data_IF_226977528618
#
_entry.id   IF_226977528618
#
_cell.length_a   1.000
_cell.length_b   1.000
_cell.length_c   1.000
_cell.angle_alpha   90.00
_cell.angle_beta   90.00
_cell.angle_gamma   90.00
#
_symmetry.space_group_name_H-M   'P 1'
#
loop_
_entity.id
_entity.type
_entity.pdbx_description
1 polymer ?
#
# COMPACT_ATOMS: atom_id res chain seq x y z
N UNK A 1 -21.86 -14.28 -16.37
CA UNK A 1 -21.09 -15.45 -14.58
C UNK A 1 -20.81 -13.96 -13.72
N UNK A 2 -20.53 -14.86 -12.76
CA UNK A 2 -20.52 -14.10 -11.60
C UNK A 2 -18.51 -14.38 -11.52
N UNK A 3 -18.13 -13.45 -10.54
CA UNK A 3 -16.56 -13.67 -10.29
C UNK A 3 -15.75 -14.71 -9.56
N UNK A 4 -16.73 -15.82 -8.89
CA UNK A 4 -16.83 -17.07 -8.35
C UNK A 4 -16.63 -18.04 -9.63
N UNK A 5 -17.19 -18.14 -10.96
CA UNK A 5 -17.46 -18.64 -11.83
C UNK A 5 -16.25 -18.59 -12.72
N UNK A 6 -15.64 -17.53 -13.25
CA UNK A 6 -15.16 -17.06 -13.57
C UNK A 6 -13.69 -17.57 -13.18
N UNK A 7 -13.60 -17.59 -11.21
CA UNK A 7 -11.94 -18.44 -11.31
C UNK A 7 -12.74 -20.09 -10.98
N UNK A 8 -13.60 -20.69 -10.79
CA UNK A 8 -13.64 -22.10 -11.06
C UNK A 8 -13.27 -22.54 -12.62
N UNK A 9 -13.13 -21.42 -13.36
CA UNK A 9 -12.80 -21.98 -14.59
C UNK A 9 -11.23 -21.62 -14.96
N UNK A 10 -10.95 -20.58 -13.95
CA UNK A 10 -8.98 -20.21 -13.98
C UNK A 10 -8.87 -19.21 -14.94
N UNK A 11 -10.33 -18.33 -14.99
CA UNK A 11 -9.95 -16.94 -15.91
C UNK A 11 -10.28 -15.89 -14.74
N UNK A 12 -8.76 -15.50 -14.09
CA UNK A 12 -8.16 -14.61 -13.51
C UNK A 12 -9.07 -13.17 -13.87
N UNK A 13 -8.22 -12.85 -14.97
CA UNK A 13 -8.47 -11.21 -15.66
C UNK A 13 -9.87 -11.12 -15.70
N UNK A 14 -10.78 -11.83 -16.05
CA UNK A 14 -12.37 -11.61 -16.57
C UNK A 14 -13.48 -11.35 -15.14
N UNK A 15 -12.29 -12.34 -13.77
CA UNK A 15 -13.04 -12.22 -12.15
C UNK A 15 -12.87 -10.73 -11.96
N UNK A 16 -11.35 -10.23 -12.25
CA UNK A 16 -11.13 -8.91 -11.77
C UNK A 16 -11.99 -7.97 -12.58
N UNK A 17 -12.50 -7.96 -13.75
CA UNK A 17 -13.00 -6.81 -14.51
C UNK A 17 -14.55 -6.86 -13.68
N UNK A 18 -15.44 -7.90 -13.56
CA UNK A 18 -16.24 -8.31 -12.80
C UNK A 18 -16.74 -7.14 -11.29
N UNK A 19 -14.97 -7.54 -10.93
CA UNK A 19 -15.21 -6.91 -9.31
C UNK A 19 -14.91 -5.54 -9.34
N UNK A 20 -14.02 -5.02 -10.44
CA UNK A 20 -13.52 -3.78 -10.81
C UNK A 20 -14.97 -2.99 -11.24
N UNK A 21 -16.09 -3.43 -11.60
CA UNK A 21 -17.09 -2.82 -12.23
C UNK A 21 -18.28 -2.49 -11.03
N UNK A 22 -18.20 -3.45 -10.20
CA UNK A 22 -19.04 -3.79 -9.13
C UNK A 22 -18.27 -2.18 -7.93
N UNK A 23 -16.81 -2.80 -7.53
CA UNK A 23 -16.55 -1.59 -6.61
C UNK A 23 -16.26 -0.11 -7.94
N UNK A 24 -17.04 -0.04 -9.18
CA UNK A 24 -16.63 1.35 -9.65
C UNK A 24 -18.39 1.94 -9.53
N UNK A 25 -19.59 0.66 -9.09
CA UNK A 25 -20.30 1.57 -9.43
C UNK A 25 -21.19 2.06 -8.86
N UNK A 26 -21.76 3.58 -9.58
CA UNK A 26 -22.32 4.20 -9.05
C UNK A 26 -23.60 4.26 -7.51
N UNK A 27 -24.25 2.66 -8.30
CA UNK A 27 -25.38 2.26 -7.17
C UNK A 27 -24.94 2.20 -5.87
N UNK A 28 -24.25 1.55 -5.77
CA UNK A 28 -23.35 0.75 -4.32
C UNK A 28 -22.33 1.56 -3.76
N UNK A 29 -22.79 3.22 -3.67
CA UNK A 29 -21.91 4.30 -2.64
C UNK A 29 -21.87 4.01 -0.95
N UNK A 30 -22.59 3.36 -0.82
CA UNK A 30 -22.78 3.05 0.88
C UNK A 30 -22.21 1.83 1.21
N UNK A 31 -21.15 2.45 2.17
CA UNK A 31 -20.43 0.97 2.76
C UNK A 31 -21.32 -0.09 2.97
N UNK A 32 -21.15 -1.35 3.14
CA UNK A 32 -21.93 -2.52 3.46
C UNK A 32 -21.10 -3.62 3.79
N UNK A 33 -21.04 -4.57 4.72
CA UNK A 33 -20.33 -5.61 5.22
C UNK A 33 -19.70 -6.45 4.07
N UNK A 34 -20.44 -6.70 3.26
CA UNK A 34 -20.09 -7.75 1.95
C UNK A 34 -19.19 -6.94 1.17
N UNK A 35 -18.82 -5.43 0.58
CA UNK A 35 -17.69 -4.77 0.50
C UNK A 35 -16.55 -5.31 0.70
N UNK A 36 -16.04 -5.65 2.00
CA UNK A 36 -14.91 -6.26 2.32
C UNK A 36 -14.65 -7.24 1.78
N UNK A 37 -15.11 -8.54 1.73
CA UNK A 37 -14.54 -9.73 1.19
C UNK A 37 -14.51 -9.67 -0.27
N UNK A 38 -15.45 -8.15 -0.96
CA UNK A 38 -15.27 -8.46 -2.43
C UNK A 38 -13.87 -7.82 -2.79
N UNK A 39 -13.81 -6.22 -2.03
CA UNK A 39 -12.26 -5.63 -2.14
C UNK A 39 -11.16 -6.85 -1.75
N UNK A 40 -11.11 -7.37 -0.86
CA UNK A 40 -9.83 -8.69 -0.57
C UNK A 40 -9.87 -9.36 -1.19
N UNK A 41 -11.04 -10.19 -2.26
CA UNK A 41 -10.61 -11.04 -3.41
C UNK A 41 -10.08 -10.36 -4.60
N UNK A 42 -10.84 -8.71 -4.91
CA UNK A 42 -9.98 -7.85 -5.83
C UNK A 42 -9.08 -7.95 -5.77
N UNK A 43 -8.20 -7.37 -4.55
CA UNK A 43 -6.73 -7.22 -4.28
C UNK A 43 -6.19 -8.29 -4.42
N UNK A 44 -6.40 -9.66 -4.16
CA UNK A 44 -6.02 -10.64 -4.51
C UNK A 44 -5.38 -10.75 -5.81
N UNK A 45 -6.68 -10.72 -6.84
CA UNK A 45 -6.50 -10.96 -7.84
C UNK A 45 -5.83 -9.74 -8.56
N UNK A 46 -5.66 -8.27 -8.07
CA UNK A 46 -4.55 -7.40 -8.77
C UNK A 46 -2.94 -8.00 -8.20
N UNK A 47 -3.02 -8.38 -6.78
CA UNK A 47 -1.82 -9.12 -6.41
C UNK A 47 -1.39 -9.98 -7.25
N UNK A 48 -1.98 -10.79 -7.61
CA UNK A 48 -1.77 -12.53 -8.62
C UNK A 48 -1.52 -12.21 -9.83
N UNK A 49 -2.07 -10.76 -10.59
CA UNK A 49 -1.77 -10.72 -11.81
C UNK A 49 -0.90 -9.43 -12.19
N UNK A 50 -0.68 -9.14 -10.93
CA UNK A 50 1.03 -7.74 -10.67
C UNK A 50 0.15 -6.39 -11.53
N UNK A 51 -1.47 -6.25 -11.15
CA UNK A 51 -1.91 -5.15 -11.32
C UNK A 51 -2.38 -3.75 -10.27
N UNK A 52 -0.45 -3.31 -10.72
CA UNK A 52 -1.21 -2.52 -9.16
C UNK A 52 -2.31 -1.06 -9.58
N UNK A 53 -1.74 -0.92 -10.80
CA UNK A 53 -2.63 0.18 -11.07
C UNK A 53 -4.19 0.17 -11.01
N UNK A 54 -4.53 -0.78 -11.18
CA UNK A 54 -6.35 -1.42 -10.38
C UNK A 54 -6.02 -1.71 -9.36
N UNK A 55 -4.93 -2.15 -8.20
CA UNK A 55 -5.13 -1.82 -7.32
C UNK A 55 -5.50 -0.57 -6.13
N UNK A 56 -4.85 0.31 -7.00
CA UNK A 56 -4.38 1.84 -6.77
C UNK A 56 -5.82 2.00 -7.37
N UNK A 57 -6.73 2.24 -8.13
CA UNK A 57 -7.96 2.95 -9.01
C UNK A 57 -9.20 2.12 -7.41
N UNK A 58 -8.76 0.72 -6.97
CA UNK A 58 -9.88 -0.27 -6.13
C UNK A 58 -9.68 0.80 -5.07
N UNK A 59 -8.68 0.70 -4.24
CA UNK A 59 -8.79 1.09 -3.48
C UNK A 59 -9.07 2.88 -2.91
N UNK A 60 -8.83 3.64 -4.04
CA UNK A 60 -9.43 5.06 -4.08
C UNK A 60 -10.81 4.81 -4.37
N UNK A 61 -11.55 4.12 -4.76
CA UNK A 61 -12.67 4.35 -4.68
C UNK A 61 -13.49 3.17 -3.14
N UNK A 62 -12.87 2.29 -2.95
CA UNK A 62 -13.13 1.71 -1.71
C UNK A 62 -13.26 2.43 -0.47
N UNK A 63 -11.90 3.69 -0.57
CA UNK A 63 -11.76 4.84 0.69
C UNK A 63 -12.68 5.80 0.28
N UNK A 64 -13.25 5.76 -0.59
CA UNK A 64 -14.62 6.72 -0.87
C UNK A 64 -15.82 6.29 -0.25
N UNK A 65 -15.82 4.75 -0.49
CA UNK A 65 -17.27 3.96 -0.35
C UNK A 65 -17.40 4.36 1.51
N UNK A 66 -16.21 3.62 2.12
CA UNK A 66 -16.16 3.94 3.02
C UNK A 66 -15.56 4.50 4.46
N UNK A 67 -15.25 5.77 4.25
CA UNK A 67 -14.55 6.88 4.62
C UNK A 67 -15.39 7.38 5.80
N UNK A 68 -16.92 7.70 5.22
CA UNK A 68 -18.10 8.01 6.47
C UNK A 68 -18.32 6.90 7.12
N UNK A 69 -18.41 5.78 7.17
CA UNK A 69 -19.52 5.01 7.80
C UNK A 69 -18.53 3.95 8.71
N UNK A 70 -16.79 3.45 8.08
CA UNK A 70 -16.41 2.27 8.49
C UNK A 70 -14.70 2.16 7.90
N UNK A 71 -14.23 3.28 8.17
CA UNK A 71 -12.63 3.80 7.75
C UNK A 71 -11.78 2.48 7.95
N UNK A 72 -12.40 2.13 9.51
CA UNK A 72 -11.74 0.78 10.00
C UNK A 72 -11.74 -0.85 8.98
N UNK A 73 -12.34 -0.55 7.70
CA UNK A 73 -12.52 -1.81 6.85
C UNK A 73 -11.45 -1.03 5.99
N UNK A 74 -11.47 0.24 5.59
CA UNK A 74 -10.12 0.54 4.49
C UNK A 74 -8.58 0.03 4.85
N UNK A 75 -8.53 0.42 6.80
CA UNK A 75 -7.38 -0.40 6.96
C UNK A 75 -6.91 -1.66 7.08
N UNK A 76 -8.23 -2.54 7.28
CA UNK A 76 -7.77 -4.16 6.97
C UNK A 76 -7.63 -4.82 5.89
N UNK A 77 -8.34 -3.68 4.89
CA UNK A 77 -7.99 -4.47 3.55
C UNK A 77 -6.42 -3.77 2.84
N UNK A 78 -6.70 -2.84 2.89
CA UNK A 78 -5.16 -2.39 2.70
C UNK A 78 -3.53 -3.01 3.66
N UNK A 79 -3.86 -3.40 5.14
CA UNK A 79 -2.79 -4.66 5.56
C UNK A 79 -3.15 -5.90 4.90
N UNK A 80 -4.04 -6.25 4.89
CA UNK A 80 -4.18 -7.55 4.13
C UNK A 80 -3.52 -7.54 2.54
N UNK A 81 -3.67 -6.33 1.88
CA UNK A 81 -3.24 -6.41 0.42
C UNK A 81 -1.72 -6.10 0.31
N UNK A 82 -1.56 -5.41 1.60
CA UNK A 82 0.28 -5.53 1.66
C UNK A 82 1.04 -6.87 2.58
N UNK A 83 0.19 -6.78 2.83
CA UNK A 83 1.06 -8.55 3.73
C UNK A 83 0.75 -9.52 2.30
N UNK A 84 -0.25 -9.78 1.19
CA UNK A 84 0.08 -10.64 0.22
C UNK A 84 0.81 -10.13 -0.96
N UNK A 85 0.99 -8.75 -0.63
CA UNK A 85 2.59 -8.56 -1.57
C UNK A 85 3.76 -9.07 -1.33
N UNK A 86 3.61 -8.88 0.25
CA UNK A 86 4.81 -9.07 1.11
C UNK A 86 5.43 -10.73 0.75
N UNK A 87 3.81 -11.27 1.11
CA UNK A 87 4.18 -13.14 1.02
C UNK A 87 4.52 -13.39 -0.60
N UNK A 88 3.64 -12.80 -1.64
CA UNK A 88 4.41 -13.40 -2.97
C UNK A 88 5.67 -13.15 -3.27
N UNK A 89 6.11 -11.76 -2.58
CA UNK A 89 7.66 -11.21 -3.26
C UNK A 89 8.77 -12.13 -2.46
N UNK A 90 8.11 -12.83 -0.86
CA UNK A 90 8.96 -13.45 -0.47
C UNK A 90 8.96 -14.42 -1.12
N UNK A 91 8.00 -15.98 -1.38
CA UNK A 91 8.20 -16.80 -2.50
C UNK A 91 9.08 -16.66 -3.40
N UNK A 92 8.37 -15.31 -4.23
CA UNK A 92 9.65 -15.47 -5.59
C UNK A 92 11.10 -15.14 -5.84
N UNK A 93 11.68 -14.77 -3.75
CA UNK A 93 12.61 -14.75 -3.44
C UNK A 93 13.28 -15.99 -3.13
N UNK A 94 12.36 -17.07 -2.72
CA UNK A 94 12.84 -18.18 -2.35
C UNK A 94 12.87 -18.93 -3.35
N UNK A 95 12.16 -19.34 -4.30
CA UNK A 95 12.48 -19.75 -5.68
C UNK A 95 13.16 -19.04 -6.62
N UNK A 96 13.58 -18.01 -6.41
CA UNK A 96 15.02 -17.43 -6.60
C UNK A 96 16.26 -17.68 -6.70
N UNK A 97 16.27 -17.80 -5.14
CA UNK A 97 17.75 -18.93 -4.29
C UNK A 97 17.52 -20.14 -4.86
N UNK A 98 16.58 -20.50 -4.83
CA UNK A 98 16.56 -22.35 -5.45
C UNK A 98 17.05 -22.60 -7.12
N UNK A 99 17.48 -21.09 -7.84
CA UNK A 99 17.19 -21.69 -9.08
C UNK A 99 18.43 -21.07 -9.64
N UNK A 100 19.54 -20.36 -8.56
CA UNK A 100 21.36 -20.25 -8.69
C UNK A 100 21.22 -19.13 -9.76
N UNK A 101 20.79 -18.45 -10.78
CA UNK A 101 20.87 -17.39 -11.42
C UNK A 101 19.56 -16.40 -12.07
N UNK A 102 17.95 -16.73 -11.42
CA UNK A 102 17.00 -15.41 -12.14
C UNK A 102 16.78 -14.61 -11.30
N UNK A 103 17.52 -14.24 -9.90
CA UNK A 103 16.58 -13.03 -9.27
C UNK A 103 16.47 -11.79 -10.24
N UNK A 104 16.57 -11.53 -11.36
CA UNK A 104 16.67 -10.47 -12.14
C UNK A 104 14.93 -10.94 -12.71
N UNK A 105 14.93 -12.21 -13.08
CA UNK A 105 13.99 -12.61 -13.86
C UNK A 105 12.48 -12.99 -13.05
N UNK A 106 12.55 -13.76 -11.85
CA UNK A 106 11.43 -13.55 -10.78
C UNK A 106 11.27 -12.77 -9.61
N UNK A 107 12.79 -12.65 -9.13
CA UNK A 107 12.45 -11.16 -7.72
C UNK A 107 12.08 -10.21 -8.42
N UNK A 108 13.06 -9.66 -9.10
CA UNK A 108 12.98 -7.97 -9.82
C UNK A 108 11.27 -7.67 -9.77
N UNK A 109 10.66 -8.08 -10.67
CA UNK A 109 9.53 -7.69 -10.99
C UNK A 109 8.12 -7.89 -9.57
N UNK A 110 8.68 -8.51 -8.92
CA UNK A 110 7.86 -8.72 -7.72
C UNK A 110 8.31 -7.50 -6.74
N UNK A 111 9.30 -6.94 -6.36
CA UNK A 111 10.10 -6.06 -5.35
C UNK A 111 9.53 -4.29 -6.21
N UNK A 112 9.74 -4.86 -7.58
CA UNK A 112 9.11 -3.51 -8.38
C UNK A 112 7.55 -3.47 -7.73
N UNK A 113 6.50 -4.60 -8.21
CA UNK A 113 5.09 -4.49 -7.81
C UNK A 113 4.83 -3.76 -5.93
N UNK A 114 5.52 -4.84 -5.20
CA UNK A 114 5.49 -4.63 -3.76
C UNK A 114 5.98 -2.49 -3.78
N UNK A 115 7.12 -2.39 -4.22
CA UNK A 115 7.26 -0.96 -3.90
C UNK A 115 6.26 0.03 -4.54
N UNK A 116 5.52 0.01 -5.81
CA UNK A 116 4.83 0.25 -6.00
C UNK A 116 3.44 0.09 -5.49
N UNK A 117 3.49 -0.96 -4.38
CA UNK A 117 2.06 -0.84 -3.47
C UNK A 117 2.35 -0.16 -2.25
N UNK A 118 3.42 0.01 -1.90
CA UNK A 118 4.07 0.84 -0.54
C UNK A 118 3.61 2.17 -0.79
N UNK A 119 3.89 2.32 -1.88
CA UNK A 119 3.80 4.29 -2.30
C UNK A 119 2.83 4.76 -2.64
N UNK A 120 1.85 3.69 -3.51
CA UNK A 120 -0.04 4.09 -3.54
C UNK A 120 -0.46 3.71 -2.28
N UNK A 121 -0.09 3.08 -1.38
CA UNK A 121 -1.14 3.11 -0.06
C UNK A 121 -0.79 4.66 0.99
N UNK A 122 0.57 4.81 1.02
CA UNK A 122 1.12 5.97 1.76
C UNK A 122 0.39 7.15 0.83
N UNK A 123 0.26 7.13 -0.41
CA UNK A 123 -0.59 8.15 -1.28
C UNK A 123 -1.99 8.46 -1.16
N UNK A 124 -2.32 7.21 -0.30
CA UNK A 124 -4.12 6.61 -0.24
C UNK A 124 -4.30 7.60 1.03
N UNK A 125 -3.59 7.04 2.24
CA UNK A 125 -3.79 7.63 3.13
C UNK A 125 -3.12 8.75 3.93
N UNK A 126 -2.69 9.85 3.24
CA UNK A 126 -1.99 11.02 3.35
C UNK A 126 -2.55 11.80 4.03
N UNK A 127 -2.25 12.69 5.02
CA UNK A 127 -3.17 14.06 5.58
C UNK A 127 -4.85 13.77 5.85
N UNK A 128 -4.76 12.68 6.51
CA UNK A 128 -5.75 11.92 7.08
C UNK A 128 -5.72 11.10 8.56
N UNK A 129 -5.97 12.23 9.62
CA UNK A 129 -6.01 11.72 10.96
C UNK A 129 -6.49 10.56 11.63
N UNK A 130 -7.23 9.55 10.67
CA UNK A 130 -8.40 8.33 11.17
C UNK A 130 -7.53 7.58 10.91
N UNK A 131 -6.42 7.73 9.71
CA UNK A 131 -5.67 6.53 9.27
C UNK A 131 -3.85 6.76 9.57
N UNK A 132 -3.89 7.98 10.49
CA UNK A 132 -2.42 8.39 10.54
C UNK A 132 -1.17 6.66 11.05
N UNK A 133 -2.05 6.54 12.15
CA UNK A 133 -1.27 5.17 12.45
C UNK A 133 -0.74 4.15 11.23
N UNK A 134 -1.61 3.63 10.23
CA UNK A 134 -1.50 2.98 9.15
C UNK A 134 -0.45 3.51 8.31
N UNK A 135 -0.75 4.83 8.48
CA UNK A 135 0.46 5.30 7.59
C UNK A 135 1.62 5.23 7.59
N UNK A 136 2.13 5.77 9.09
CA UNK A 136 3.46 5.49 9.91
C UNK A 136 3.78 3.89 9.63
N UNK A 137 2.81 2.77 10.28
CA UNK A 137 3.51 1.99 10.17
C UNK A 137 3.77 1.41 8.92
N UNK A 138 2.74 1.86 7.70
CA UNK A 138 3.35 1.32 6.54
C UNK A 138 4.93 2.42 6.16
N UNK A 139 5.24 3.09 6.05
CA UNK A 139 5.85 4.17 5.77
C UNK A 139 7.52 3.58 6.82
N UNK A 140 7.02 2.71 7.64
CA UNK A 140 8.55 2.18 8.29
C UNK A 140 8.65 0.87 7.88
N UNK A 141 7.75 0.06 7.66
CA UNK A 141 7.99 -0.69 6.77
C UNK A 141 8.27 -1.13 5.41
N UNK A 142 7.96 0.30 4.63
CA UNK A 142 8.43 0.63 3.28
C UNK A 142 10.47 0.22 3.87
N UNK A 143 10.53 1.19 4.52
CA UNK A 143 12.24 1.48 4.71
C UNK A 143 12.62 0.17 5.36
N UNK A 144 11.90 -0.85 5.94
CA UNK A 144 12.69 -2.01 5.97
C UNK A 144 12.54 -2.90 4.60
N UNK A 145 11.55 -2.78 3.94
CA UNK A 145 11.61 -3.19 2.58
C UNK A 145 12.90 -2.64 1.47
N UNK A 146 13.19 -1.11 1.88
CA UNK A 146 14.53 -0.83 0.75
C UNK A 146 16.23 -0.94 1.57
N UNK A 147 15.90 -1.73 2.83
CA UNK A 147 16.71 -2.44 3.39
C UNK A 147 16.69 -3.56 3.11
N UNK A 148 15.71 -4.38 3.05
CA UNK A 148 16.12 -5.88 2.98
C UNK A 148 16.12 -6.48 1.22
N UNK A 149 15.93 -5.49 0.40
CA UNK A 149 16.02 -5.51 -0.97
C UNK A 149 16.92 -4.95 -1.54
N UNK A 150 17.99 -3.80 -1.06
CA UNK A 150 19.00 -3.10 -1.13
C UNK A 150 18.51 -1.89 -1.69
N UNK A 151 17.23 -1.70 -1.56
CA UNK A 151 16.39 -0.79 -3.37
C UNK A 151 16.72 0.99 -2.70
N UNK A 152 18.19 1.04 -3.20
CA UNK A 152 18.84 3.29 -2.45
C UNK A 152 17.94 3.77 -3.25
N UNK A 153 17.69 3.54 -4.76
CA UNK A 153 16.88 4.82 -5.43
C UNK A 153 15.51 4.69 -5.07
N UNK A 154 14.70 3.48 -4.49
CA UNK A 154 13.62 3.87 -3.92
C UNK A 154 13.24 4.51 -2.77
N UNK A 155 14.30 4.12 -1.85
CA UNK A 155 14.57 4.74 -0.51
C UNK A 155 14.27 6.44 -0.33
N UNK A 156 15.34 6.62 -1.41
CA UNK A 156 15.78 8.32 -1.80
C UNK A 156 14.22 8.91 -1.96
N UNK A 157 13.55 8.18 -3.26
CA UNK A 157 12.22 8.56 -3.44
C UNK A 157 11.18 8.43 -2.32
N UNK A 158 11.05 6.96 -1.51
CA UNK A 158 10.48 7.68 -0.44
C UNK A 158 10.60 8.94 0.88
N UNK A 159 12.03 8.76 0.88
CA UNK A 159 12.42 10.26 1.66
C UNK A 159 11.66 11.62 0.91
N UNK A 160 11.85 11.93 -0.02
CA UNK A 160 11.01 12.98 -0.89
C UNK A 160 9.84 12.51 -0.92
N UNK A 161 9.28 12.05 -0.90
CA UNK A 161 7.67 11.19 -0.63
C UNK A 161 7.03 11.91 0.64
N UNK A 162 7.85 11.59 1.54
CA UNK A 162 7.43 11.88 3.17
C UNK A 162 7.69 13.31 3.41
N UNK A 163 8.54 13.67 2.43
CA UNK A 163 8.60 15.40 2.52
C UNK A 163 7.61 15.93 2.36
N UNK A 164 7.45 16.12 1.17
CA UNK A 164 6.31 16.19 0.53
C UNK A 164 4.89 16.10 0.98
N UNK A 165 4.34 14.98 1.76
CA UNK A 165 3.50 15.00 2.20
C UNK A 165 3.65 15.55 3.73
N UNK A 166 4.86 15.80 4.69
CA UNK A 166 4.76 16.78 5.48
C UNK A 166 4.78 18.10 5.14
N UNK A 167 4.96 18.13 4.10
CA UNK A 167 4.97 19.97 3.59
C UNK A 167 2.87 20.22 2.75
N UNK A 168 2.89 19.18 2.32
CA UNK A 168 1.25 19.27 2.52
C UNK A 168 0.53 19.27 3.54
N UNK A 169 0.98 18.64 4.78
CA UNK A 169 -0.12 18.49 6.08
C UNK A 169 0.23 19.51 6.42
N UNK A 170 1.37 20.87 6.52
CA UNK A 170 1.50 22.12 6.99
C UNK A 170 0.48 23.12 5.82
N UNK A 171 0.26 22.83 4.69
CA UNK A 171 -0.62 23.86 3.84
C UNK A 171 -2.16 23.50 4.03
N UNK A 172 -2.63 22.40 4.70
CA UNK A 172 -3.56 22.13 4.67
C UNK A 172 -4.50 21.19 5.71
N UNK A 173 -4.11 22.36 7.01
CA UNK A 173 -4.58 22.15 8.09
C UNK A 173 -6.46 22.27 8.58
N UNK A 174 -7.17 22.93 7.33
CA UNK A 174 -8.50 23.35 7.31
C UNK A 174 -9.35 21.68 6.67
N UNK A 175 -8.62 21.39 6.65
CA UNK A 175 -9.55 20.27 6.52
C UNK A 175 -10.29 19.24 7.57
N UNK A 176 -11.57 18.57 7.93
CA UNK A 176 -11.72 18.17 9.09
C UNK A 176 -11.46 16.72 9.23
N UNK A 177 -10.45 16.29 8.35
CA UNK A 177 -9.47 15.24 8.81
C UNK A 177 -8.14 15.05 8.80
N UNK A 178 -8.14 16.77 8.47
CA UNK A 178 -6.17 16.78 8.54
C UNK A 178 -5.42 16.73 9.81
N UNK A 179 -4.49 15.98 9.68
CA UNK A 179 -3.37 16.30 10.71
C UNK A 179 -3.16 17.43 11.27
N UNK A 180 -2.99 17.28 12.59
CA UNK A 180 -2.56 18.58 13.57
C UNK A 180 -1.61 18.12 14.44
N UNK A 181 -0.23 18.69 13.66
CA UNK A 181 1.02 18.75 14.03
C UNK A 181 1.37 19.08 15.35
N UNK A 182 0.24 19.62 16.19
CA UNK A 182 0.65 20.19 17.67
C UNK A 182 -0.07 18.91 18.52
N UNK A 183 -0.47 17.77 18.23
CA UNK A 183 -0.86 16.76 18.83
C UNK A 183 0.59 15.72 19.07
N UNK A 184 0.51 15.77 20.26
CA UNK A 184 1.86 14.66 21.16
C UNK A 184 1.79 13.64 20.21
N UNK A 185 0.85 13.14 20.00
CA UNK A 185 0.81 11.49 19.28
C UNK A 185 1.02 11.57 18.13
N UNK A 186 0.52 12.77 17.03
CA UNK A 186 1.07 12.68 15.77
C UNK A 186 2.75 13.02 16.02
N UNK A 187 3.28 13.87 16.61
CA UNK A 187 4.61 14.15 16.97
C UNK A 187 5.09 12.87 16.77
N UNK A 188 5.09 11.90 18.06
CA UNK A 188 5.47 10.81 18.14
C UNK A 188 5.66 10.11 17.28
N UNK A 189 4.56 9.70 16.64
CA UNK A 189 4.77 8.99 15.19
C UNK A 189 5.28 8.98 14.04
N UNK A 190 5.45 10.77 13.76
CA UNK A 190 6.47 11.38 13.07
C UNK A 190 7.73 11.47 13.43
N UNK A 191 8.15 11.69 14.79
CA UNK A 191 9.57 11.18 15.08
C UNK A 191 10.02 9.61 14.87
N UNK A 192 9.28 8.95 15.28
CA UNK A 192 9.39 7.26 15.41
C UNK A 192 9.66 7.12 13.87
N UNK A 193 8.84 7.34 12.63
CA UNK A 193 9.32 6.90 11.62
C UNK A 193 10.54 7.87 10.55
N UNK A 194 10.73 8.95 11.50
CA UNK A 194 12.33 9.55 11.20
C UNK A 194 13.48 8.61 11.48
N UNK A 195 13.20 8.53 12.84
CA UNK A 195 14.31 6.87 13.79
C UNK A 195 14.44 6.06 12.90
N UNK A 196 13.50 5.67 12.49
CA UNK A 196 13.49 4.39 11.40
C UNK A 196 14.00 4.72 9.88
N UNK A 197 14.16 6.12 9.12
CA UNK A 197 14.37 6.15 8.27
C UNK A 197 16.09 6.50 8.33
N UNK A 198 16.36 7.14 9.32
CA UNK A 198 17.80 7.73 10.16
C UNK A 198 18.47 6.19 10.08
N UNK A 199 17.93 5.35 11.12
CA UNK A 199 18.60 3.73 11.14
C UNK A 199 18.69 3.36 9.94
N UNK A 200 17.59 2.99 8.99
CA UNK A 200 17.81 2.44 7.86
C UNK A 200 18.69 3.13 6.65
N UNK A 201 18.98 4.60 6.56
CA UNK A 201 20.26 5.50 6.04
C UNK A 201 21.42 5.11 6.41
N UNK A 202 21.65 5.14 7.71
CA UNK A 202 23.00 4.85 8.19
C UNK A 202 23.36 3.08 7.73
N UNK A 203 22.44 1.90 7.93
CA UNK A 203 22.15 0.91 7.69
C UNK A 203 22.95 0.81 6.06
N UNK A 204 21.81 1.43 5.33
CA UNK A 204 22.46 1.74 3.58
C UNK A 204 23.88 2.38 3.48
N UNK A 205 24.26 2.47 4.28
CA UNK A 205 25.68 4.01 3.77
C UNK A 205 25.21 5.36 3.26
N UNK A 206 23.82 5.59 3.30
CA UNK A 206 23.02 6.83 2.57
C UNK A 206 23.97 8.19 3.17
N UNK A 207 24.72 8.37 3.48
CA UNK A 207 25.27 9.54 4.56
C UNK A 207 24.49 10.92 4.03
N UNK A 208 23.83 11.53 2.89
CA UNK A 208 23.44 12.20 2.12
C UNK A 208 22.04 12.33 2.50
N UNK A 209 21.02 11.63 2.37
CA UNK A 209 20.16 10.74 2.70
C UNK A 209 19.04 11.26 3.93
N UNK A 210 19.62 11.99 4.81
CA UNK A 210 19.37 12.15 6.70
C UNK A 210 18.48 13.36 6.83
#
# INVERSE_FOLDING_TARGET
MSSTEFLEVGKKQPALDVLYDVIKSKKHRTWQKIHEPIMLKYLELCVDLRKSHLAKEGLYQYKNICQQVNIKSLEDVVRAYLKLAEEKTETAKEESQQMDRTDRLLLTPWVKFLWESYRQCLDLLRNNSKVERLYHDIAQQAFKFCLQYTRKAEFRKLCDNLRMHLGQIQRHHNQSTAINLNNPESQSMHLETRLVQLDSAISMELWQVG
#
